data_IF_623997704946
#
_entry.id   IF_623997704946
#
_cell.length_a   1.000
_cell.length_b   1.000
_cell.length_c   1.000
_cell.angle_alpha   90.00
_cell.angle_beta   90.00
_cell.angle_gamma   90.00
#
_symmetry.space_group_name_H-M   'P 1'
#
loop_
_entity.id
_entity.type
_entity.pdbx_description
1 polymer ?
#
# COMPACT_ATOMS: atom_id res chain seq x y z
N UNK A 1 19.92 7.19 -4.68
CA UNK A 1 18.89 8.31 -4.28
C UNK A 1 19.35 8.43 -2.65
N UNK A 2 19.12 9.75 -2.26
CA UNK A 2 18.47 10.31 -1.11
C UNK A 2 17.58 9.18 0.02
N UNK A 3 17.77 8.60 1.09
CA UNK A 3 16.69 8.18 1.20
C UNK A 3 16.12 8.58 2.47
N UNK A 4 16.48 10.07 2.74
CA UNK A 4 15.73 10.64 3.57
C UNK A 4 15.21 11.21 3.14
N UNK A 5 15.01 12.40 1.96
CA UNK A 5 14.39 12.70 1.03
C UNK A 5 12.81 11.65 0.40
N UNK A 6 13.45 10.96 0.46
CA UNK A 6 12.42 9.99 -0.05
C UNK A 6 11.87 9.65 0.81
N UNK A 7 11.58 9.14 1.88
CA UNK A 7 11.05 8.70 3.13
C UNK A 7 9.79 10.19 3.62
N UNK A 8 10.94 11.48 3.66
CA UNK A 8 10.16 12.68 3.87
C UNK A 8 8.78 12.81 2.90
N UNK A 9 9.09 12.46 1.51
CA UNK A 9 8.13 12.68 0.75
C UNK A 9 6.92 11.43 0.50
N UNK A 10 7.08 10.43 1.07
CA UNK A 10 6.25 9.07 1.01
C UNK A 10 5.55 9.70 1.94
N UNK A 11 6.09 9.71 3.24
CA UNK A 11 5.34 10.17 4.53
C UNK A 11 4.57 10.78 4.28
N UNK A 12 4.17 12.25 3.23
CA UNK A 12 2.93 12.87 3.31
C UNK A 12 1.97 12.33 2.54
N UNK A 13 2.69 11.51 1.32
CA UNK A 13 2.12 10.91 0.22
C UNK A 13 2.34 9.62 0.15
N UNK A 14 2.04 8.28 -0.37
CA UNK A 14 0.64 7.89 0.15
C UNK A 14 0.31 8.03 1.56
N UNK A 15 1.11 7.85 2.29
CA UNK A 15 1.05 7.42 4.08
C UNK A 15 0.38 7.77 4.98
N UNK A 16 0.29 9.67 4.28
CA UNK A 16 -1.06 9.99 5.28
C UNK A 16 -0.71 10.92 6.31
N UNK A 17 1.05 11.16 6.32
CA UNK A 17 1.69 12.10 7.12
C UNK A 17 2.57 11.30 8.08
N UNK A 18 2.49 9.69 8.23
CA UNK A 18 2.64 8.85 9.73
C UNK A 18 3.56 7.82 8.77
N UNK A 19 4.54 7.15 9.14
CA UNK A 19 5.63 6.17 8.72
C UNK A 19 5.94 5.36 9.99
N UNK A 20 5.54 3.81 9.66
CA UNK A 20 6.07 2.91 10.55
C UNK A 20 7.80 2.28 10.49
N UNK A 21 8.10 1.82 11.39
CA UNK A 21 9.32 0.55 11.38
C UNK A 21 9.00 -0.13 10.15
N UNK A 22 8.14 -0.82 10.37
CA UNK A 22 8.04 -1.99 9.30
C UNK A 22 7.94 -1.49 7.97
N UNK A 23 7.24 -0.35 7.56
CA UNK A 23 7.14 0.29 6.94
C UNK A 23 7.91 0.72 5.89
N UNK A 24 9.54 1.64 6.63
CA UNK A 24 10.17 1.96 6.05
C UNK A 24 11.02 0.36 5.56
N UNK A 25 11.20 -0.59 6.57
CA UNK A 25 11.56 -1.78 6.79
C UNK A 25 11.82 -2.54 5.27
N UNK A 26 10.54 -2.59 4.74
CA UNK A 26 9.81 -3.27 4.07
C UNK A 26 10.08 -2.85 2.74
N UNK A 27 9.52 -1.54 2.58
CA UNK A 27 10.52 -0.35 1.17
C UNK A 27 11.78 -0.34 1.25
N UNK A 28 12.45 -0.74 2.17
CA UNK A 28 14.32 -1.08 1.90
C UNK A 28 14.90 -2.10 1.52
N UNK A 29 13.65 -3.27 1.61
CA UNK A 29 13.81 -4.55 1.31
C UNK A 29 14.15 -4.49 -0.12
N UNK A 30 12.88 -3.62 -0.48
CA UNK A 30 12.29 -3.47 -2.09
C UNK A 30 13.33 -2.83 -2.77
N UNK A 31 14.33 -2.11 -1.89
CA UNK A 31 15.24 -0.88 -2.61
C UNK A 31 15.97 -1.74 -2.93
N UNK A 32 16.72 -2.63 -1.23
CA UNK A 32 17.80 -3.92 -1.80
C UNK A 32 17.98 -4.64 -2.53
N UNK A 33 16.93 -5.34 -3.11
CA UNK A 33 16.39 -6.15 -4.01
C UNK A 33 16.99 -5.44 -5.82
N UNK A 34 15.79 -4.05 -5.60
CA UNK A 34 15.81 -3.46 -6.85
C UNK A 34 17.39 -3.22 -7.25
N UNK A 35 18.09 -2.41 -6.55
CA UNK A 35 19.80 -2.45 -6.58
C UNK A 35 20.36 -3.54 -6.96
N UNK A 36 19.95 -5.10 -6.71
CA UNK A 36 20.96 -5.97 -6.94
C UNK A 36 20.62 -6.48 -8.31
N UNK A 37 19.50 -6.10 -8.73
CA UNK A 37 18.90 -6.31 -10.27
C UNK A 37 20.01 -5.83 -11.30
N UNK A 38 20.81 -4.13 -11.00
CA UNK A 38 21.53 -3.82 -12.18
C UNK A 38 20.89 -3.34 -12.92
N UNK A 39 19.31 -3.10 -13.14
CA UNK A 39 18.33 -2.72 -14.15
C UNK A 39 18.66 -1.69 -14.67
N UNK A 40 19.06 -1.44 -15.63
CA UNK A 40 19.92 -0.52 -16.93
C UNK A 40 18.71 -0.09 -17.61
N UNK A 41 18.57 1.53 -17.78
CA UNK A 41 18.11 2.15 -18.44
C UNK A 41 17.62 3.95 -17.29
N UNK A 42 16.62 4.75 -18.48
CA UNK A 42 16.89 6.04 -17.50
C UNK A 42 15.22 5.62 -16.79
N UNK A 43 14.50 4.73 -17.30
CA UNK A 43 13.03 4.72 -16.69
C UNK A 43 12.55 3.86 -15.46
N UNK A 44 13.77 3.56 -14.59
CA UNK A 44 14.19 3.22 -13.62
C UNK A 44 13.33 3.68 -12.28
N UNK A 45 12.96 4.94 -12.39
CA UNK A 45 11.92 5.68 -11.06
C UNK A 45 10.69 4.84 -11.46
N UNK A 46 10.43 4.84 -13.05
CA UNK A 46 8.69 4.78 -13.29
C UNK A 46 8.41 3.72 -13.28
N UNK A 47 9.28 2.40 -13.34
CA UNK A 47 9.21 1.21 -12.99
C UNK A 47 9.40 0.68 -11.21
N UNK A 48 10.37 1.65 -10.55
CA UNK A 48 10.21 1.22 -9.36
C UNK A 48 8.74 1.46 -8.35
N UNK A 49 8.36 2.52 -8.78
CA UNK A 49 7.32 3.23 -8.35
C UNK A 49 6.16 2.87 -8.60
N UNK A 50 5.77 1.98 -9.91
CA UNK A 50 4.87 0.91 -9.96
C UNK A 50 5.03 0.04 -9.19
N UNK A 51 5.87 -0.42 -8.80
CA UNK A 51 6.12 -1.34 -7.89
C UNK A 51 5.96 -1.34 -6.55
N UNK A 52 6.39 -0.24 -5.76
CA UNK A 52 5.70 0.41 -4.49
C UNK A 52 4.16 0.70 -4.33
N UNK A 53 3.97 0.93 -5.09
CA UNK A 53 2.54 1.41 -5.77
C UNK A 53 1.42 0.29 -5.54
N UNK A 54 1.89 -0.78 -6.53
CA UNK A 54 1.67 -1.98 -6.25
C UNK A 54 1.37 -3.11 -4.83
N UNK A 55 2.65 -2.74 -4.74
CA UNK A 55 2.84 -3.26 -2.92
C UNK A 55 2.18 -2.71 -2.23
N UNK A 56 2.06 -1.43 -1.72
CA UNK A 56 1.25 -0.76 -0.63
C UNK A 56 -0.29 -0.79 -1.45
N UNK A 57 -0.92 -1.52 -2.64
CA UNK A 57 -2.40 -1.22 -2.59
C UNK A 57 -2.36 -2.77 -1.66
N UNK A 58 -1.80 -3.76 -2.70
CA UNK A 58 -2.18 -5.30 -2.29
C UNK A 58 -1.60 -5.49 -0.25
N UNK A 59 -0.92 -4.70 0.00
CA UNK A 59 -0.48 -5.11 1.34
C UNK A 59 -1.07 -4.14 2.04
N UNK A 60 -2.34 -3.39 1.76
CA UNK A 60 -2.97 -2.41 2.67
C UNK A 60 -2.49 -1.31 3.32
N UNK A 61 -1.35 -0.95 2.76
CA UNK A 61 -0.21 0.26 3.10
C UNK A 61 1.24 -0.22 3.97
N UNK A 62 0.56 -1.36 4.41
CA UNK A 62 1.65 -2.12 5.23
C UNK A 62 2.95 -2.00 4.59
N UNK A 63 3.12 -2.15 3.36
CA UNK A 63 4.49 -2.52 3.09
C UNK A 63 5.51 -3.89 3.35
N UNK A 64 4.67 -4.96 3.64
CA UNK A 64 5.07 -5.58 4.14
C UNK A 64 4.41 -7.15 3.81
N UNK A 65 5.27 -8.46 3.56
CA UNK A 65 4.46 -9.12 3.26
C UNK A 65 3.26 -9.92 3.87
N UNK A 66 2.26 -10.37 3.38
CA UNK A 66 1.04 -10.22 3.92
C UNK A 66 0.67 -11.67 3.61
N UNK A 67 -0.20 -12.68 4.37
CA UNK A 67 -1.30 -13.18 4.06
C UNK A 67 -2.73 -12.44 3.31
N UNK A 68 -3.19 -13.55 2.42
CA UNK A 68 -4.44 -13.29 1.69
C UNK A 68 -5.40 -13.18 3.46
N UNK A 69 -6.62 -12.31 3.07
CA UNK A 69 -7.37 -11.54 4.29
C UNK A 69 -6.54 -10.95 5.58
N UNK A 70 -5.64 -10.79 5.39
CA UNK A 70 -4.24 -10.26 6.46
C UNK A 70 -4.46 -10.75 7.70
N UNK A 71 -4.77 -12.77 7.36
CA UNK A 71 -4.31 -13.29 8.27
C UNK A 71 -3.04 -13.28 8.83
N UNK A 72 -3.03 -13.30 10.53
CA UNK A 72 -1.96 -14.13 11.02
C UNK A 72 -1.30 -15.52 10.71
N UNK A 73 -2.46 -16.41 10.60
CA UNK A 73 -1.59 -17.64 10.33
C UNK A 73 -2.55 -18.35 8.76
N UNK A 74 -2.02 -19.29 8.38
CA UNK A 74 -2.21 -20.04 7.23
C UNK A 74 -3.72 -20.75 6.95
N UNK A 75 -4.27 -21.52 8.61
CA UNK A 75 -5.24 -21.79 9.01
C UNK A 75 -6.33 -20.78 8.58
N UNK A 76 -5.61 -19.72 9.70
CA UNK A 76 -6.73 -18.63 9.43
C UNK A 76 -7.08 -17.92 8.16
N UNK A 77 -6.36 -17.84 7.43
CA UNK A 77 -6.53 -17.34 5.62
C UNK A 77 -6.88 -18.20 5.14
N UNK A 78 -6.99 -20.03 5.45
CA UNK A 78 -7.94 -20.83 4.98
C UNK A 78 -9.46 -20.57 5.69
N UNK A 79 -9.40 -20.34 6.19
CA UNK A 79 -10.71 -20.68 7.01
C UNK A 79 -11.81 -19.01 6.85
N UNK A 80 -11.07 -17.76 6.48
CA UNK A 80 -11.44 -16.99 5.74
C UNK A 80 -12.10 -17.15 4.13
N UNK A 81 -10.98 -17.76 3.89
CA UNK A 81 -11.47 -17.71 2.43
C UNK A 81 -12.84 -18.82 2.74
N UNK A 82 -12.58 -19.76 2.85
CA UNK A 82 -13.43 -20.90 2.94
C UNK A 82 -14.99 -20.24 3.28
N UNK A 83 -14.96 -19.45 4.32
CA UNK A 83 -16.32 -18.64 4.99
C UNK A 83 -16.82 -17.71 3.77
N UNK A 84 -15.76 -17.05 2.54
CA UNK A 84 -16.48 -16.33 2.08
C UNK A 84 -16.85 -16.95 0.76
N UNK A 85 -16.38 -18.00 0.43
CA UNK A 85 -16.59 -19.03 -0.83
C UNK A 85 -17.91 -19.69 -0.57
N UNK A 86 -18.24 -20.29 0.71
CA UNK A 86 -19.70 -20.49 1.36
C UNK A 86 -20.69 -19.68 1.42
N UNK A 87 -20.30 -18.19 1.40
CA UNK A 87 -20.82 -17.53 1.42
C UNK A 87 -21.40 -16.58 0.49
N UNK A 88 -20.56 -17.40 -1.04
CA UNK A 88 -21.15 -16.73 -2.12
C UNK A 88 -20.48 -15.89 -2.97
N UNK A 89 -19.51 -14.74 -2.05
CA UNK A 89 -19.06 -14.11 -1.84
C UNK A 89 -17.67 -14.04 -3.09
N UNK A 90 -17.04 -15.20 -3.62
CA UNK A 90 -16.01 -15.38 -4.56
C UNK A 90 -16.47 -16.05 -5.46
N UNK A 91 -18.04 -16.18 -5.99
CA UNK A 91 -18.11 -16.41 -7.46
C UNK A 91 -17.58 -16.66 -8.26
N UNK A 92 -16.58 -16.16 -8.64
CA UNK A 92 -15.55 -15.83 -9.91
C UNK A 92 -14.64 -17.45 -9.91
N UNK A 93 -14.44 -17.89 -8.57
CA UNK A 93 -13.46 -18.45 -7.94
C UNK A 93 -14.37 -20.18 -8.51
N UNK A 94 -14.09 -20.94 -9.50
CA UNK A 94 -14.29 -22.04 -9.92
C UNK A 94 -13.85 -23.05 -8.71
N UNK A 95 -12.47 -23.14 -9.14
CA UNK A 95 -11.59 -23.97 -8.01
C UNK A 95 -11.00 -23.86 -6.68
N UNK A 96 -11.09 -23.42 -5.57
CA UNK A 96 -10.73 -23.05 -4.11
C UNK A 96 -9.32 -23.28 -4.09
N UNK A 97 -8.13 -22.56 -4.48
CA UNK A 97 -6.75 -22.85 -4.29
C UNK A 97 -5.99 -22.77 -3.75
N UNK A 98 -6.97 -22.38 -2.01
CA UNK A 98 -6.63 -22.07 -0.54
C UNK A 98 -6.79 -23.62 -0.22
N UNK A 99 -7.72 -24.84 -0.41
CA UNK A 99 -7.88 -25.64 0.12
C UNK A 99 -6.64 -26.34 -0.06
N UNK A 100 -6.04 -27.30 0.86
CA UNK A 100 -4.78 -28.15 1.32
C UNK A 100 -4.65 -28.92 0.01
N UNK A 101 -3.98 -29.30 -0.61
CA UNK A 101 -3.65 -30.03 -1.52
C UNK A 101 -3.13 -31.44 -0.97
N UNK A 102 -2.94 -32.61 -1.33
CA UNK A 102 -2.77 -33.77 -0.92
C UNK A 102 -1.10 -33.87 -0.25
N UNK A 103 -0.86 -32.90 -0.14
CA UNK A 103 1.00 -32.82 0.60
C UNK A 103 0.75 -31.66 1.38
N UNK A 104 -0.75 -31.68 1.76
CA UNK A 104 -1.17 -30.57 3.06
C UNK A 104 -0.57 -28.79 2.11
N UNK A 105 0.05 -28.33 1.07
CA UNK A 105 0.11 -27.08 0.83
C UNK A 105 -0.99 -26.91 0.23
N UNK A 106 -0.90 -25.32 0.54
CA UNK A 106 -1.90 -24.22 -0.26
C UNK A 106 -1.54 -23.34 -0.50
N UNK A 107 -2.00 -22.87 -1.85
CA UNK A 107 -1.56 -21.74 -2.75
C UNK A 107 -2.34 -20.16 -2.74
N UNK A 108 -2.78 -19.70 -1.52
CA UNK A 108 -3.97 -18.47 -1.40
C UNK A 108 -2.64 -17.57 -1.27
N UNK A 109 -2.93 -16.07 -1.43
CA UNK A 109 -1.91 -15.18 -1.53
C UNK A 109 -1.22 -14.82 -0.21
N UNK A 110 0.29 -15.08 -0.98
CA UNK A 110 1.06 -14.72 0.02
C UNK A 110 2.33 -13.47 -0.42
N UNK A 111 2.81 -12.83 0.50
CA UNK A 111 3.74 -11.58 0.17
C UNK A 111 3.08 -10.40 -0.26
N UNK A 112 3.90 -9.64 -0.17
CA UNK A 112 3.52 -7.94 -0.98
C UNK A 112 2.68 -7.65 -2.60
N UNK A 113 2.70 -8.74 -3.02
CA UNK A 113 1.76 -9.08 -4.57
C UNK A 113 0.64 -10.31 -4.27
N UNK A 114 0.65 -10.64 -3.35
CA UNK A 114 -0.61 -11.67 -3.22
C UNK A 114 -0.18 -12.94 -4.56
N UNK A 115 0.69 -13.45 -3.98
CA UNK A 115 0.97 -14.62 -4.92
C UNK A 115 -0.14 -15.78 -4.68
N UNK A 116 -0.84 -16.20 -5.58
CA UNK A 116 -1.76 -17.15 -5.54
C UNK A 116 -1.82 -18.25 -6.88
N UNK A 117 -2.21 -19.07 -6.63
CA UNK A 117 -1.91 -20.37 -7.79
C UNK A 117 -0.96 -21.43 -7.94
N UNK A 118 -0.71 -22.43 -7.42
CA UNK A 118 0.68 -23.52 -7.29
C UNK A 118 1.41 -23.56 -9.03
N UNK A 119 0.80 -23.27 -9.65
CA UNK A 119 1.56 -22.78 -11.08
C UNK A 119 2.51 -21.34 -10.64
N UNK A 120 2.05 -20.52 -10.20
CA UNK A 120 2.51 -19.38 -9.89
C UNK A 120 3.65 -19.73 -9.44
N UNK A 121 3.72 -20.28 -8.00
CA UNK A 121 5.01 -20.29 -6.98
C UNK A 121 5.79 -21.28 -7.98
N UNK A 122 5.32 -22.38 -8.47
CA UNK A 122 6.19 -22.64 -9.36
C UNK A 122 7.25 -22.49 -10.15
N UNK A 123 6.39 -21.41 -11.06
CA UNK A 123 7.06 -20.69 -12.02
C UNK A 123 8.01 -19.62 -11.11
N UNK A 124 7.40 -19.28 -10.12
CA UNK A 124 8.67 -17.50 -10.01
C UNK A 124 9.62 -18.41 -8.68
N UNK A 125 9.50 -19.50 -8.16
CA UNK A 125 10.15 -20.11 -7.38
C UNK A 125 10.96 -20.87 -8.20
N UNK A 126 11.21 -21.73 -9.44
CA UNK A 126 12.05 -22.05 -10.30
C UNK A 126 12.73 -20.77 -10.70
N UNK A 127 12.30 -19.37 -11.09
CA UNK A 127 13.00 -18.26 -11.43
C UNK A 127 13.56 -17.89 -10.79
N UNK A 128 13.27 -17.40 -9.27
CA UNK A 128 14.27 -17.03 -8.09
C UNK A 128 15.33 -18.04 -7.47
N UNK A 129 15.02 -18.97 -8.05
CA UNK A 129 16.26 -20.27 -7.21
C UNK A 129 15.83 -20.74 -5.65
N UNK A 130 13.97 -20.25 -5.21
CA UNK A 130 13.72 -20.87 -4.04
C UNK A 130 12.27 -21.71 -4.09
N UNK A 131 13.24 -23.11 -3.72
CA UNK A 131 11.66 -23.61 -3.40
C UNK A 131 10.44 -23.24 -3.08
N UNK A 132 9.83 -22.41 -3.70
CA UNK A 132 8.45 -21.73 -3.36
C UNK A 132 7.16 -23.24 -3.11
N UNK A 133 7.54 -24.08 -3.85
CA UNK A 133 6.67 -25.18 -4.01
C UNK A 133 6.64 -26.37 -2.63
N UNK A 134 7.67 -26.85 -1.99
CA UNK A 134 8.11 -27.54 -1.15
C UNK A 134 7.76 -26.58 -0.14
N UNK A 135 8.09 -25.34 -0.41
CA UNK A 135 8.11 -24.68 1.17
C UNK A 135 6.81 -22.43 0.80
N UNK A 136 5.30 -23.10 0.53
CA UNK A 136 4.93 -21.96 -0.14
C UNK A 136 4.69 -20.30 0.99
N UNK A 137 5.54 -20.70 2.62
CA UNK A 137 5.45 -19.74 3.53
C UNK A 137 6.47 -18.58 2.92
N UNK A 138 7.47 -19.73 2.71
CA UNK A 138 8.61 -18.66 1.67
C UNK A 138 8.61 -17.44 1.52
N UNK A 139 7.26 -17.39 0.73
CA UNK A 139 6.46 -16.55 0.06
C UNK A 139 6.31 -14.81 1.00
N UNK A 140 6.27 -15.28 1.95
CA UNK A 140 5.71 -14.21 3.36
C UNK A 140 7.62 -13.61 3.87
N UNK A 141 8.78 -14.50 3.47
CA UNK A 141 9.77 -14.05 4.05
C UNK A 141 10.00 -12.38 2.77
N UNK A 142 10.45 -11.62 3.42
CA UNK A 142 10.52 -10.31 3.33
C UNK A 142 11.32 -10.04 2.15
N UNK A 143 12.35 -10.58 2.15
CA UNK A 143 13.70 -10.22 0.94
C UNK A 143 13.11 -11.52 0.05
N UNK A 144 12.33 -12.75 -0.08
CA UNK A 144 12.09 -13.01 -1.06
C UNK A 144 10.37 -12.63 -1.64
N UNK A 145 9.80 -12.31 -1.09
CA UNK A 145 8.32 -11.28 -1.70
C UNK A 145 8.93 -10.37 -1.73
N UNK A 146 10.14 -9.42 -1.76
CA UNK A 146 10.60 -8.12 -2.60
C UNK A 146 11.20 -8.78 -4.14
N UNK A 147 11.52 -10.40 -3.98
CA UNK A 147 12.24 -10.50 -5.26
C UNK A 147 11.30 -11.08 -6.38
N UNK A 148 9.82 -11.52 -5.31
CA UNK A 148 8.82 -11.91 -6.29
C UNK A 148 8.19 -11.35 -6.82
N UNK A 149 7.95 -10.01 -6.15
CA UNK A 149 7.46 -8.64 -6.58
C UNK A 149 8.03 -8.26 -7.98
N UNK A 150 8.92 -7.78 -7.58
CA UNK A 150 10.37 -7.00 -9.01
C UNK A 150 10.60 -8.28 -10.02
N UNK A 151 10.98 -9.31 -9.94
CA UNK A 151 11.17 -9.98 -10.60
C UNK A 151 9.59 -10.76 -11.94
N UNK A 152 8.23 -10.42 -10.80
CA UNK A 152 7.41 -10.70 -11.68
C UNK A 152 6.75 -10.12 -12.37
N UNK A 153 6.81 -8.74 -12.05
CA UNK A 153 6.46 -7.51 -12.26
C UNK A 153 7.21 -6.91 -13.84
N UNK A 154 8.86 -7.27 -13.75
CA UNK A 154 9.88 -6.97 -15.27
C UNK A 154 9.70 -8.23 -16.04
N UNK A 155 8.98 -9.39 -15.67
CA UNK A 155 9.32 -10.29 -16.35
C UNK A 155 7.87 -11.29 -16.91
N UNK A 156 6.95 -10.39 -16.18
CA UNK A 156 5.61 -10.61 -16.52
C UNK A 156 4.99 -11.85 -15.94
N UNK A 157 5.45 -12.81 -15.39
CA UNK A 157 5.25 -13.98 -14.37
C UNK A 157 4.04 -13.92 -14.24
N UNK A 158 3.39 -12.99 -13.46
CA UNK A 158 1.96 -12.86 -13.56
C UNK A 158 0.84 -13.30 -14.20
N UNK A 159 0.50 -12.47 -15.45
CA UNK A 159 0.25 -11.95 -16.32
C UNK A 159 0.66 -12.66 -17.60
N UNK A 160 1.63 -12.71 -17.94
CA UNK A 160 2.81 -12.28 -19.34
C UNK A 160 2.63 -11.08 -19.86
N UNK A 161 2.08 -9.84 -19.60
CA UNK A 161 2.51 -8.50 -19.54
C UNK A 161 3.81 -7.83 -18.65
N UNK A 162 4.25 -6.75 -18.72
CA UNK A 162 5.25 -6.06 -18.65
C UNK A 162 5.61 -5.37 -17.95
N UNK A 163 5.75 -4.50 -17.23
CA UNK A 163 6.71 -3.04 -16.89
C UNK A 163 6.55 -2.18 -18.01
N UNK A 164 7.52 -2.74 -18.83
CA UNK A 164 8.59 -2.49 -19.65
C UNK A 164 7.36 -1.76 -20.90
N UNK A 165 6.53 -2.39 -21.43
CA UNK A 165 5.56 -1.96 -21.98
C UNK A 165 4.44 -1.07 -21.62
N UNK A 166 4.33 -0.75 -20.61
CA UNK A 166 3.71 0.65 -20.35
C UNK A 166 4.53 1.91 -19.79
N UNK A 167 5.66 1.82 -19.56
CA UNK A 167 7.04 2.19 -18.99
C UNK A 167 8.20 2.36 -20.10
N UNK A 168 8.02 2.91 -20.88
CA UNK A 168 9.04 3.39 -21.79
C UNK A 168 9.53 5.02 -22.38
N UNK A 169 10.08 4.97 -23.56
CA UNK A 169 10.62 6.33 -24.39
C UNK A 169 9.14 6.64 -24.98
N UNK A 170 8.04 6.13 -24.94
CA UNK A 170 6.91 6.34 -25.72
C UNK A 170 5.49 6.13 -24.91
N UNK A 171 6.06 5.71 -23.87
CA UNK A 171 4.41 5.06 -22.87
C UNK A 171 5.17 5.62 -21.32
N UNK A 172 3.97 6.30 -20.68
CA UNK A 172 3.93 6.30 -19.40
C UNK A 172 2.62 6.27 -18.93
N UNK A 173 2.27 4.89 -19.05
CA UNK A 173 0.66 4.34 -18.81
C UNK A 173 0.72 3.47 -16.95
N UNK A 174 0.43 3.95 -16.04
CA UNK A 174 0.28 3.72 -14.63
C UNK A 174 -0.91 3.01 -14.75
N UNK A 175 -2.10 3.41 -15.84
CA UNK A 175 -3.59 3.07 -15.47
C UNK A 175 -3.26 1.36 -16.34
N UNK A 176 -3.27 1.35 -17.29
CA UNK A 176 -2.75 -0.10 -17.99
C UNK A 176 -1.68 -0.76 -17.62
N UNK A 177 -0.84 0.16 -16.79
CA UNK A 177 -0.27 -1.14 -16.14
C UNK A 177 -0.38 -1.96 -15.02
N UNK A 178 -1.54 -2.19 -14.66
CA UNK A 178 -2.30 -3.09 -13.55
C UNK A 178 -2.56 -4.09 -14.48
N UNK A 179 -2.45 -4.16 -15.48
CA UNK A 179 -2.69 -5.46 -16.46
C UNK A 179 -1.08 -6.44 -16.19
N UNK A 180 0.04 -6.20 -15.69
CA UNK A 180 1.51 -6.69 -15.31
C UNK A 180 0.74 -7.21 -14.16
N UNK A 181 -0.22 -7.39 -12.76
CA UNK A 181 -0.36 -8.27 -11.85
C UNK A 181 -1.65 -8.95 -12.01
N UNK A 182 -2.66 -7.74 -12.41
CA UNK A 182 -3.95 -8.45 -12.65
C UNK A 182 -4.66 -7.77 -13.66
N UNK A 183 -6.24 -7.77 -13.76
CA UNK A 183 -7.26 -7.21 -15.02
C UNK A 183 -6.59 -5.83 -14.37
N UNK A 184 -7.80 -4.67 -14.60
CA UNK A 184 -7.83 -3.48 -14.78
C UNK A 184 -8.33 -2.94 -12.86
N UNK A 185 -9.05 -3.79 -12.22
CA UNK A 185 -9.33 -3.55 -10.85
C UNK A 185 -8.62 -2.77 -10.40
N UNK A 186 -9.12 -1.52 -9.68
CA UNK A 186 -8.71 -0.34 -9.04
C UNK A 186 -7.38 0.16 -9.70
N UNK A 187 -7.30 0.16 -10.98
CA UNK A 187 -6.02 0.74 -11.52
C UNK A 187 -6.10 2.04 -11.00
N UNK A 188 -6.78 3.01 -11.66
CA UNK A 188 -6.84 5.04 -11.51
C UNK A 188 -6.43 4.95 -9.97
N UNK A 189 -6.88 3.89 -8.97
CA UNK A 189 -6.34 4.47 -7.70
C UNK A 189 -4.91 4.21 -7.22
N UNK A 190 -4.38 2.53 -7.87
CA UNK A 190 -2.84 2.49 -7.95
C UNK A 190 -2.06 3.75 -8.71
N UNK A 191 -2.91 4.02 -9.85
CA UNK A 191 -2.18 5.59 -10.56
C UNK A 191 -1.76 6.08 -9.66
N UNK A 192 -2.91 6.66 -8.40
CA UNK A 192 -2.64 7.54 -7.54
C UNK A 192 -1.42 7.40 -6.75
N UNK A 193 -1.18 6.43 -6.04
CA UNK A 193 0.11 5.66 -5.56
C UNK A 193 1.31 5.82 -6.16
N UNK A 194 1.32 5.12 -7.44
CA UNK A 194 2.41 5.90 -8.54
C UNK A 194 2.75 7.03 -8.57
N UNK A 195 2.23 7.93 -9.07
CA UNK A 195 2.57 8.81 -8.51
C UNK A 195 3.03 9.84 -7.37
N UNK A 196 2.79 9.54 -6.32
CA UNK A 196 3.26 9.68 -5.08
C UNK A 196 4.44 9.42 -5.29
N UNK A 197 4.98 7.83 -5.12
CA UNK A 197 5.95 7.40 -5.17
C UNK A 197 6.96 7.69 -6.35
N UNK A 198 6.26 8.30 -7.35
CA UNK A 198 7.55 8.58 -8.36
C UNK A 198 7.89 9.86 -7.84
N UNK A 199 7.11 10.75 -7.49
CA UNK A 199 7.46 12.41 -6.97
C UNK A 199 8.52 12.21 -5.93
N UNK A 200 8.52 11.03 -4.75
CA UNK A 200 9.19 11.15 -4.01
C UNK A 200 10.82 9.88 -4.28
N UNK A 201 10.36 9.62 -5.50
CA UNK A 201 12.05 8.74 -5.66
C UNK A 201 12.11 9.92 -6.97
N UNK A 202 12.08 10.67 -7.43
CA UNK A 202 12.32 11.79 -8.35
C UNK A 202 13.32 13.06 -7.19
N UNK A 203 12.33 13.19 -6.53
CA UNK A 203 13.28 14.27 -5.34
C UNK A 203 14.27 13.57 -4.78
N UNK A 204 14.32 12.30 -4.57
CA UNK A 204 15.40 11.45 -4.13
C UNK A 204 16.46 11.41 -4.65
N UNK A 205 16.32 11.47 -5.77
CA UNK A 205 17.18 11.99 -7.14
C UNK A 205 17.81 12.69 -7.63
N UNK A 206 17.23 13.55 -7.43
CA UNK A 206 17.78 15.14 -7.62
C UNK A 206 18.51 15.32 -6.14
N UNK A 207 18.15 14.98 -5.33
CA UNK A 207 18.48 15.09 -3.77
C UNK A 207 20.00 15.05 -3.60
N UNK A 208 20.07 14.35 -4.08
CA UNK A 208 21.70 13.48 -4.32
C UNK A 208 22.70 14.53 -5.19
N UNK A 209 22.31 14.89 -6.08
CA UNK A 209 23.01 16.47 -6.69
C UNK A 209 23.15 17.56 -6.48
N UNK A 210 21.85 17.86 -5.74
CA UNK A 210 21.58 19.20 -5.34
C UNK A 210 21.63 19.40 -3.91
N UNK A 211 21.57 18.68 -3.23
CA UNK A 211 21.89 18.36 -1.94
C UNK A 211 19.99 18.67 -1.29
N UNK A 212 20.01 18.20 -0.38
CA UNK A 212 18.91 18.09 0.55
C UNK A 212 17.43 19.40 0.21
N UNK A 213 16.41 18.92 -0.40
CA UNK A 213 15.26 20.12 0.15
C UNK A 213 15.69 20.79 1.36
N UNK A 214 15.11 22.20 1.31
CA UNK A 214 15.54 22.91 2.71
C UNK A 214 14.13 22.50 3.12
N UNK A 215 13.01 22.29 2.74
CA UNK A 215 11.94 21.70 3.27
C UNK A 215 12.04 19.88 3.84
N UNK A 216 12.88 19.71 4.07
CA UNK A 216 12.74 17.94 4.27
C UNK A 216 13.69 18.01 5.63
N UNK A 217 13.68 17.91 6.98
CA UNK A 217 13.78 17.49 8.63
C UNK A 217 14.55 16.13 8.16
N UNK A 218 15.61 15.72 9.11
CA UNK A 218 15.78 14.60 8.82
C UNK A 218 14.90 13.59 9.97
N UNK A 219 14.30 14.07 10.64
CA UNK A 219 13.18 13.59 11.31
C UNK A 219 11.93 13.37 10.72
N UNK A 220 11.98 13.90 9.38
CA UNK A 220 10.71 13.46 8.26
C UNK A 220 11.18 11.87 7.78
N UNK A 221 12.10 11.69 8.00
CA UNK A 221 12.37 9.77 7.54
C UNK A 221 12.57 8.98 8.67
N UNK A 222 12.38 9.37 10.38
CA UNK A 222 12.22 8.86 11.38
C UNK A 222 11.24 8.03 11.55
N UNK A 223 10.98 6.78 11.91
CA UNK A 223 9.85 6.36 12.30
C UNK A 223 9.01 7.10 13.46
N UNK A 224 7.61 7.16 12.66
CA UNK A 224 6.49 7.46 13.64
C UNK A 224 6.40 6.44 14.89
N UNK A 225 7.35 6.08 15.72
CA UNK A 225 7.74 4.88 16.75
C UNK A 225 6.53 5.74 18.04
N UNK A 226 5.87 5.95 18.01
CA UNK A 226 4.49 6.37 18.82
C UNK A 226 3.44 5.85 18.42
N UNK A 227 2.79 5.23 19.81
CA UNK A 227 1.56 4.61 19.83
C UNK A 227 0.42 5.03 19.79
N UNK A 228 -0.55 4.93 18.84
CA UNK A 228 -1.50 5.87 18.31
C UNK A 228 -2.18 6.70 19.39
N UNK A 229 -2.61 6.32 20.75
CA UNK A 229 -3.14 7.24 21.31
C UNK A 229 -2.44 8.66 21.60
N UNK A 230 -0.89 8.91 21.03
CA UNK A 230 0.20 10.10 21.95
C UNK A 230 0.00 10.72 20.73
N UNK A 231 -0.41 10.75 19.65
CA UNK A 231 0.72 12.10 18.31
C UNK A 231 -0.10 13.36 18.76
N UNK A 232 0.13 14.49 19.35
CA UNK A 232 0.28 15.58 18.97
C UNK A 232 0.31 15.87 17.76
N UNK A 233 1.14 15.50 16.91
CA UNK A 233 1.20 15.88 15.76
C UNK A 233 0.08 15.49 14.41
N UNK A 234 -0.79 14.77 15.11
CA UNK A 234 -2.19 14.23 13.99
C UNK A 234 -3.24 15.51 14.02
N UNK A 235 -3.24 16.63 15.12
CA UNK A 235 -3.51 17.26 15.22
C UNK A 235 -3.53 18.89 14.55
N UNK A 236 -1.84 19.00 14.65
CA UNK A 236 -1.68 19.96 13.42
C UNK A 236 -1.80 19.50 12.20
N UNK A 237 -1.32 18.54 11.72
CA UNK A 237 -1.80 18.35 10.47
C UNK A 237 -3.32 18.90 10.37
N UNK A 238 -4.31 17.50 10.77
CA UNK A 238 -5.52 18.00 10.42
C UNK A 238 -5.82 19.56 10.63
N UNK A 239 -5.19 20.44 11.69
CA UNK A 239 -5.53 22.25 11.66
C UNK A 239 -4.91 22.86 10.51
N UNK A 240 -3.79 22.06 9.88
CA UNK A 240 -3.33 23.01 8.15
C UNK A 240 -3.92 21.98 7.39
N UNK A 241 -5.02 21.19 7.13
CA UNK A 241 -5.52 21.11 6.38
C UNK A 241 -7.15 21.76 6.38
N UNK A 242 -7.50 21.76 6.85
CA UNK A 242 -8.79 22.71 6.64
C UNK A 242 -8.65 23.96 6.81
N UNK A 243 -7.67 24.59 7.59
CA UNK A 243 -7.38 26.20 7.00
C UNK A 243 -7.27 26.32 5.63
N UNK A 244 -6.29 25.74 4.95
CA UNK A 244 -6.21 25.86 3.27
C UNK A 244 -7.64 25.72 2.76
N UNK A 245 -8.37 25.36 3.01
CA UNK A 245 -9.86 25.36 2.08
C UNK A 245 -11.18 25.89 2.88
N UNK A 246 -10.66 27.11 3.31
CA UNK A 246 -11.44 27.87 3.93
C UNK A 246 -12.66 27.28 5.26
N UNK A 247 -12.70 25.98 5.29
CA UNK A 247 -13.40 25.52 6.23
C UNK A 247 -12.48 26.19 8.00
N UNK A 248 -13.15 26.80 9.01
CA UNK A 248 -13.03 27.30 9.97
C UNK A 248 -12.51 26.24 10.77
N UNK A 249 -11.52 26.65 11.70
CA UNK A 249 -10.46 25.97 12.66
C UNK A 249 -11.69 24.74 13.19
N UNK A 250 -11.42 23.31 13.03
CA UNK A 250 -11.44 22.09 14.04
C UNK A 250 -10.89 22.88 15.62
N UNK A 251 -11.73 22.71 16.57
CA UNK A 251 -11.24 23.34 17.97
C UNK A 251 -11.64 21.71 18.76
N UNK A 252 -12.75 20.83 18.47
CA UNK A 252 -13.02 19.56 18.93
C UNK A 252 -13.49 18.65 18.31
N UNK A 253 -13.85 17.40 18.30
CA UNK A 253 -14.18 16.54 18.25
C UNK A 253 -15.61 16.76 17.66
N UNK A 254 -16.74 17.92 18.57
CA UNK A 254 -17.75 18.33 18.60
C UNK A 254 -17.57 18.97 16.48
N UNK A 255 -16.85 20.01 16.53
CA UNK A 255 -16.51 21.11 15.57
C UNK A 255 -16.63 19.84 14.25
N UNK A 256 -15.96 18.86 14.52
CA UNK A 256 -15.61 17.76 13.17
C UNK A 256 -17.34 17.05 13.10
N UNK A 257 -17.58 16.78 13.83
CA UNK A 257 -18.91 15.86 13.56
C UNK A 257 -20.01 16.95 12.81
N UNK A 258 -19.96 18.24 13.56
CA UNK A 258 -21.41 19.41 12.69
C UNK A 258 -20.80 19.80 11.37
N UNK A 259 -19.20 19.77 11.26
CA UNK A 259 -18.71 19.90 9.50
C UNK A 259 -19.16 19.04 8.67
N UNK A 260 -19.01 17.39 8.93
CA UNK A 260 -19.76 16.51 8.22
C UNK A 260 -20.69 16.23 8.36
N UNK A 261 -21.24 16.93 8.99
CA UNK A 261 -23.18 16.81 8.21
C UNK A 261 -23.19 17.75 7.10
N UNK A 262 -22.76 19.22 7.61
CA UNK A 262 -22.85 19.88 5.70
C UNK A 262 -22.16 19.77 4.72
N UNK A 263 -21.23 18.43 4.81
CA UNK A 263 -20.56 17.91 3.92
C UNK A 263 -21.07 16.91 2.46
N UNK A 264 -22.36 15.99 3.31
CA UNK A 264 -23.17 15.50 2.67
C UNK A 264 -24.44 16.23 2.03
N UNK A 265 -24.53 17.38 2.35
CA UNK A 265 -26.15 18.26 1.52
C UNK A 265 -26.07 18.75 0.68
N UNK A 266 -24.77 19.19 0.24
CA UNK A 266 -24.34 19.89 -1.14
C UNK A 266 -23.49 19.79 -2.24
N UNK A 267 -23.67 18.68 -2.59
CA UNK A 267 -23.30 17.80 -3.53
C UNK A 267 -24.03 17.55 -5.19
N UNK A 268 -24.26 18.55 -5.97
CA UNK A 268 -24.34 18.56 -6.95
C UNK A 268 -23.49 18.72 -8.40
N UNK A 269 -22.26 18.84 -7.63
CA UNK A 269 -21.07 18.84 -9.11
C UNK A 269 -20.32 17.51 -8.76
N UNK A 270 -19.98 17.20 -10.07
CA UNK A 270 -19.19 16.36 -11.00
C UNK A 270 -17.91 16.26 -10.75
N UNK A 271 -17.14 17.19 -10.39
CA UNK A 271 -15.83 17.57 -10.09
C UNK A 271 -14.98 17.76 -8.91
N UNK A 272 -15.85 17.38 -7.64
CA UNK A 272 -15.19 17.09 -6.16
C UNK A 272 -14.52 16.21 -5.87
N UNK A 273 -14.71 14.80 -6.61
CA UNK A 273 -14.20 13.77 -6.15
C UNK A 273 -13.00 13.13 -5.55
N UNK A 274 -12.06 14.61 -5.41
CA UNK A 274 -10.67 14.47 -4.66
C UNK A 274 -10.42 14.26 -3.62
N UNK A 275 -11.73 15.57 -2.84
CA UNK A 275 -11.35 15.44 -1.45
C UNK A 275 -12.47 14.18 -1.08
N UNK A 276 -13.25 13.22 -1.51
CA UNK A 276 -14.31 12.28 -1.03
C UNK A 276 -13.14 11.11 -0.58
N UNK A 277 -12.57 10.77 -0.95
CA UNK A 277 -11.43 9.17 -0.64
C UNK A 277 -10.57 9.41 0.52
N UNK A 278 -10.25 10.83 1.15
CA UNK A 278 -10.28 11.27 2.45
C UNK A 278 -10.86 11.07 3.87
N UNK A 279 -12.29 11.79 3.12
CA UNK A 279 -13.13 11.66 4.26
C UNK A 279 -13.57 10.47 4.28
N UNK A 280 -14.00 9.62 3.51
CA UNK A 280 -14.72 7.91 4.07
C UNK A 280 -13.84 7.23 5.01
N UNK A 281 -12.54 7.24 4.00
CA UNK A 281 -11.78 6.53 4.86
C UNK A 281 -11.14 6.64 6.32
N UNK A 282 -11.38 8.24 6.81
CA UNK A 282 -11.57 8.14 7.89
C UNK A 282 -12.40 8.24 9.10
N UNK A 283 -13.57 8.12 8.51
CA UNK A 283 -14.79 7.83 9.20
C UNK A 283 -14.97 6.06 9.44
N UNK A 284 -14.74 5.47 8.24
CA UNK A 284 -14.56 4.06 8.33
C UNK A 284 -13.94 3.34 9.78
N UNK A 285 -12.77 3.86 9.45
CA UNK A 285 -11.62 3.39 10.86
C UNK A 285 -12.01 4.25 12.17
N UNK A 286 -12.80 5.02 12.30
CA UNK A 286 -13.77 6.02 13.73
C UNK A 286 -14.63 4.67 14.12
N UNK A 287 -15.19 4.86 13.18
CA UNK A 287 -16.57 3.91 13.05
C UNK A 287 -15.96 2.50 13.38
N UNK A 288 -14.67 1.68 13.10
CA UNK A 288 -14.26 0.03 13.45
C UNK A 288 -13.40 0.39 14.48
N UNK A 289 -12.89 1.63 15.11
CA UNK A 289 -12.97 2.09 16.45
C UNK A 289 -13.33 1.81 17.69
N UNK A 290 -14.69 2.61 17.43
CA UNK A 290 -15.52 2.84 18.11
C UNK A 290 -16.52 1.25 18.61
N UNK A 291 -16.77 0.89 17.38
CA UNK A 291 -18.06 -0.53 17.16
C UNK A 291 -16.97 -1.83 17.52
N UNK A 292 -15.80 -1.65 17.69
CA UNK A 292 -14.62 -2.74 18.46
C UNK A 292 -14.10 -2.44 19.92
N UNK A 293 -14.48 -1.62 20.64
CA UNK A 293 -14.65 -0.76 21.99
C UNK A 293 -13.22 -0.64 22.01
N UNK A 294 -12.00 0.25 21.11
CA UNK A 294 -10.93 0.57 21.12
C UNK A 294 -10.65 1.99 21.25
N UNK A 295 -12.37 2.93 22.00
CA UNK A 295 -11.95 3.82 22.01
C UNK A 295 -13.23 3.96 23.42
N UNK A 296 -12.72 4.50 24.51
CA UNK A 296 -13.40 4.85 25.69
C UNK A 296 -13.38 5.94 25.20
N UNK A 297 -14.81 7.12 25.54
CA UNK A 297 -14.53 8.45 25.53
C UNK A 297 -15.04 8.92 27.60
N UNK A 298 -13.95 9.27 27.98
CA UNK A 298 -14.39 9.85 29.16
C UNK A 298 -14.74 11.11 29.06
N UNK A 299 -16.27 11.33 29.61
CA UNK A 299 -16.84 13.18 29.61
C UNK A 299 -16.11 13.22 30.63
N UNK A 300 -15.67 14.91 30.65
CA UNK A 300 -15.09 15.18 31.57
C UNK A 300 -16.66 15.86 32.24
N UNK A 301 -16.58 16.03 33.67
CA UNK A 301 -17.72 17.06 34.02
C UNK A 301 -18.08 18.46 33.52
N UNK A 302 -19.25 18.50 33.59
CA UNK A 302 -19.61 20.36 33.03
C UNK A 302 -19.06 20.97 34.05
N UNK A 303 -18.38 21.76 34.10
CA UNK A 303 -18.25 23.11 34.74
C UNK A 303 -18.30 24.06 34.26
#
# INVERSE_FOLDING_TARGET
MDMTTFFAYARRAPFGGRLSQGQIDGMNALFRCWRSHKIAGSDNNRLLAYILASVFHETGGRMLPVRETLASTDAGAIAALEKAWKAGKLGQVKTPYWRKDKDGKSWFGRGDIQLTHRVNYDALGKRIGVDLVGNPSLALDVDISAEIAIVGMLEGLFTKRKLTEFFNLKSDDPIGARAVVNGTDKAKLIAGYYKSFLDALEAATLARFQGQPADVAALDAQPDNVPAAKSKSLWTIIGGFFGATGLSVVGDAKDLADTGATLLGAISNPWAFGSLVFGGVSIGVLIWLASTGRLTINRSKTT
#
